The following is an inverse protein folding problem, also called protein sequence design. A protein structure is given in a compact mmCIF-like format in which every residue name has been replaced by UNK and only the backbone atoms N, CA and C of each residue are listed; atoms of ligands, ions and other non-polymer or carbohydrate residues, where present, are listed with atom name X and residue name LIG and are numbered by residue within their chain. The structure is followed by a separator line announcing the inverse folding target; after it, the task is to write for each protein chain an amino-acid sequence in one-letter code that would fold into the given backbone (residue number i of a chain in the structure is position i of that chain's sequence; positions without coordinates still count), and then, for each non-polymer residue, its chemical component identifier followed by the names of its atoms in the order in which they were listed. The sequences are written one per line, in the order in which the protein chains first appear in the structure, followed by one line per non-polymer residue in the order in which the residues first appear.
data_IF_578594838007
#
_entry.id   IF_578594838007
#
_cell.length_a   1.000
_cell.length_b   1.000
_cell.length_c   1.000
_cell.angle_alpha   90.00
_cell.angle_beta   90.00
_cell.angle_gamma   90.00
#
_symmetry.space_group_name_H-M   'P 1'
#
loop_
_entity.id
_entity.type
_entity.pdbx_description
1 polymer ?
#
# COMPACT_ATOMS: atom_id res chain seq x y z
N UNK A 1 56.94 -1.78 0.53
CA UNK A 1 57.82 -1.74 -0.71
C UNK A 1 57.38 -3.20 -1.71
N UNK A 2 57.06 -2.73 -2.87
CA UNK A 2 56.40 -3.07 -4.45
C UNK A 2 55.43 -4.26 -4.37
N UNK A 3 54.32 -4.59 -5.12
CA UNK A 3 54.71 -3.92 -6.65
C UNK A 3 53.26 -3.72 -7.01
N UNK A 4 52.96 -2.99 -8.12
CA UNK A 4 51.94 -2.75 -8.77
C UNK A 4 51.77 -3.63 -10.31
N UNK A 5 50.15 -3.87 -10.18
CA UNK A 5 49.97 -4.52 -12.03
C UNK A 5 48.72 -4.28 -12.44
N UNK A 6 48.71 -3.19 -13.64
CA UNK A 6 47.68 -2.84 -14.29
C UNK A 6 47.41 -3.87 -15.45
N UNK A 7 46.11 -3.48 -16.01
CA UNK A 7 45.74 -3.77 -17.55
C UNK A 7 44.16 -4.33 -17.88
N UNK A 8 43.46 -5.03 -18.49
CA UNK A 8 42.73 -3.80 -19.05
C UNK A 8 41.99 -4.74 -20.21
N UNK A 9 40.70 -3.72 -20.58
CA UNK A 9 40.05 -4.41 -22.05
C UNK A 9 39.03 -5.49 -22.35
N UNK A 10 37.31 -4.83 -22.07
CA UNK A 10 36.89 -4.99 -23.49
C UNK A 10 35.94 -6.61 -24.09
N UNK A 11 35.12 -6.63 -24.28
CA UNK A 11 33.88 -7.13 -25.18
C UNK A 11 32.56 -6.80 -24.93
N UNK A 12 32.26 -5.48 -25.78
CA UNK A 12 30.92 -5.35 -26.50
C UNK A 12 30.56 -6.83 -27.47
N UNK A 13 29.38 -6.73 -27.31
CA UNK A 13 28.83 -7.31 -28.64
C UNK A 13 27.71 -6.77 -28.63
N UNK A 14 27.01 -5.90 -29.02
CA UNK A 14 25.40 -5.60 -29.53
C UNK A 14 24.92 -7.04 -30.64
N UNK A 15 24.09 -7.69 -30.35
CA UNK A 15 22.89 -7.30 -31.37
C UNK A 15 21.69 -7.34 -31.40
N UNK A 16 20.94 -6.39 -32.07
CA UNK A 16 20.11 -5.97 -32.34
C UNK A 16 19.48 -6.33 -33.74
N UNK A 17 18.27 -7.23 -34.08
CA UNK A 17 17.43 -7.70 -35.10
C UNK A 17 16.71 -8.12 -34.62
N UNK A 18 15.34 -7.51 -34.80
CA UNK A 18 14.80 -6.84 -35.94
C UNK A 18 13.09 -7.41 -36.25
N UNK A 19 12.55 -6.20 -35.95
CA UNK A 19 10.87 -5.93 -36.44
C UNK A 19 9.91 -6.64 -37.21
N UNK A 20 8.41 -6.67 -37.04
CA UNK A 20 7.55 -6.52 -37.52
C UNK A 20 6.13 -7.45 -38.06
N UNK A 21 5.29 -7.62 -37.56
CA UNK A 21 4.45 -8.38 -38.12
C UNK A 21 2.88 -8.46 -37.63
N UNK A 22 1.84 -6.83 -37.56
CA UNK A 22 0.39 -7.05 -37.27
C UNK A 22 -0.17 -8.11 -38.48
N UNK A 23 -1.00 -8.61 -38.80
CA UNK A 23 -1.93 -8.94 -39.35
C UNK A 23 -3.30 -10.04 -38.98
N UNK A 24 -4.27 -9.31 -38.77
CA UNK A 24 -6.15 -9.61 -38.60
C UNK A 24 -6.65 -11.25 -39.26
N UNK A 25 -7.28 -11.75 -38.95
CA UNK A 25 -8.28 -12.32 -39.26
C UNK A 25 -9.05 -13.26 -38.31
N UNK A 26 -10.17 -12.73 -38.31
CA UNK A 26 -11.31 -13.71 -37.59
C UNK A 26 -11.18 -15.05 -38.01
N UNK A 27 -11.89 -15.85 -37.04
CA UNK A 27 -12.99 -16.96 -37.32
C UNK A 27 -13.99 -17.21 -36.31
N UNK A 28 -14.76 -17.11 -36.82
CA UNK A 28 -16.10 -17.69 -35.32
C UNK A 28 -15.81 -19.20 -35.32
N UNK A 29 -16.44 -19.23 -33.43
CA UNK A 29 -16.76 -20.41 -33.29
C UNK A 29 -17.59 -20.53 -32.27
N UNK A 30 -18.96 -20.48 -32.56
CA UNK A 30 -19.85 -19.88 -31.22
C UNK A 30 -19.85 -21.35 -30.25
N UNK A 31 -19.71 -20.90 -28.99
CA UNK A 31 -20.27 -21.88 -28.48
C UNK A 31 -21.14 -21.21 -26.94
N UNK A 32 -22.22 -21.48 -27.05
CA UNK A 32 -23.69 -21.06 -26.48
C UNK A 32 -23.08 -21.61 -24.68
N UNK A 33 -22.70 -20.00 -23.85
CA UNK A 33 -22.79 -20.34 -22.70
C UNK A 33 -23.59 -19.18 -21.98
N UNK A 34 -24.54 -19.72 -21.31
CA UNK A 34 -26.16 -19.11 -20.72
C UNK A 34 -25.49 -18.02 -19.82
N UNK A 35 -25.66 -16.75 -20.14
CA UNK A 35 -25.18 -15.43 -19.41
C UNK A 35 -26.31 -15.28 -18.50
N UNK A 36 -26.50 -15.58 -17.20
CA UNK A 36 -27.34 -15.44 -16.60
C UNK A 36 -27.47 -13.53 -16.94
N UNK A 37 -28.23 -12.80 -16.82
CA UNK A 37 -28.41 -11.41 -17.24
C UNK A 37 -28.63 -11.12 -15.32
N UNK A 38 -27.97 -10.62 -15.05
CA UNK A 38 -28.29 -9.65 -13.58
C UNK A 38 -28.11 -8.08 -13.79
N UNK A 39 -29.16 -7.12 -13.92
CA UNK A 39 -28.83 -6.01 -14.96
C UNK A 39 -28.92 -5.63 -13.43
N UNK A 40 -27.69 -4.96 -13.12
CA UNK A 40 -27.13 -3.77 -12.72
C UNK A 40 -27.82 -2.69 -12.88
N UNK A 41 -28.62 -1.91 -12.01
CA UNK A 41 -28.97 -0.77 -12.32
C UNK A 41 -27.57 0.42 -11.99
N UNK A 42 -27.43 1.21 -13.42
CA UNK A 42 -26.30 1.92 -13.24
C UNK A 42 -27.37 3.38 -13.06
N UNK A 43 -27.59 4.13 -12.02
CA UNK A 43 -27.70 5.00 -11.79
C UNK A 43 -26.21 5.85 -11.54
N UNK A 44 -26.83 6.60 -12.73
CA UNK A 44 -25.34 7.71 -12.91
C UNK A 44 -26.67 9.30 -12.23
N UNK A 45 -25.55 9.47 -11.28
CA UNK A 45 -25.93 10.29 -10.53
C UNK A 45 -24.78 11.20 -10.19
N UNK A 46 -24.58 12.68 -10.48
CA UNK A 46 -23.47 13.13 -10.01
C UNK A 46 -24.00 13.80 -9.33
N UNK A 47 -23.34 13.87 -7.66
CA UNK A 47 -23.13 14.24 -6.16
C UNK A 47 -22.73 14.38 -5.27
N UNK A 48 -21.58 14.20 -4.48
CA UNK A 48 -21.19 14.05 -3.87
C UNK A 48 -20.88 12.67 -3.25
N UNK A 49 -19.37 12.21 -3.63
CA UNK A 49 -18.90 11.06 -3.46
C UNK A 49 -19.14 10.63 -2.17
N UNK A 50 -19.78 10.03 -1.41
CA UNK A 50 -19.75 9.47 -0.03
C UNK A 50 -18.83 8.80 0.47
N UNK A 51 -18.38 9.14 1.29
CA UNK A 51 -17.48 8.16 1.49
C UNK A 51 -17.64 6.78 2.39
N UNK A 52 -19.17 6.57 2.81
CA UNK A 52 -19.68 5.34 3.43
C UNK A 52 -20.55 4.90 2.30
N UNK A 53 -20.13 3.67 2.29
CA UNK A 53 -21.06 2.94 1.77
C UNK A 53 -21.60 1.57 2.23
N UNK A 54 -22.93 1.32 2.48
CA UNK A 54 -23.57 0.33 3.24
C UNK A 54 -24.69 -0.33 2.43
N UNK A 55 -24.16 -1.54 2.95
CA UNK A 55 -23.96 -3.14 2.30
C UNK A 55 -25.62 -3.81 3.05
N UNK A 56 -26.02 -4.36 2.16
CA UNK A 56 -27.68 -5.03 2.95
C UNK A 56 -26.99 -6.49 2.12
N UNK A 57 -26.92 -7.40 3.63
CA UNK A 57 -26.84 -9.36 2.90
C UNK A 57 -28.24 -8.85 3.94
N UNK A 58 -29.25 -10.18 2.86
CA UNK A 58 -30.33 -11.23 3.53
C UNK A 58 -29.80 -12.20 3.58
N UNK A 59 -29.95 -12.80 4.75
CA UNK A 59 -29.94 -14.17 4.56
C UNK A 59 -31.19 -14.94 5.49
N UNK A 60 -31.86 -16.13 5.27
CA UNK A 60 -32.69 -16.44 5.83
C UNK A 60 -32.42 -17.30 7.11
N UNK A 61 -33.40 -17.31 8.18
CA UNK A 61 -33.07 -17.72 9.30
C UNK A 61 -33.74 -18.93 9.16
N UNK A 62 -33.10 -20.13 10.58
CA UNK A 62 -33.93 -21.49 10.51
C UNK A 62 -35.09 -22.05 10.30
N UNK A 63 -36.03 -20.59 9.91
CA UNK A 63 -37.40 -20.53 9.71
C UNK A 63 -38.16 -20.30 8.19
N UNK A 64 -37.04 -19.87 8.09
CA UNK A 64 -37.10 -19.53 6.42
C UNK A 64 -37.64 -17.69 6.35
N UNK A 65 -37.86 -16.88 7.86
CA UNK A 65 -37.49 -15.54 7.84
C UNK A 65 -36.31 -15.00 6.99
N UNK A 66 -36.43 -13.84 6.16
CA UNK A 66 -35.53 -13.24 5.37
C UNK A 66 -35.34 -12.28 6.92
N UNK A 67 -33.79 -12.14 7.38
CA UNK A 67 -33.51 -10.97 8.63
C UNK A 67 -31.81 -10.42 7.59
N UNK A 68 -32.26 -8.83 7.86
CA UNK A 68 -31.03 -8.31 7.28
C UNK A 68 -29.47 -7.92 7.82
N UNK A 69 -28.29 -8.29 8.00
CA UNK A 69 -27.06 -7.89 8.16
C UNK A 69 -26.93 -6.40 7.49
N UNK A 70 -26.71 -5.42 8.25
CA UNK A 70 -26.14 -4.35 7.23
C UNK A 70 -24.70 -3.88 7.48
N UNK A 71 -23.78 -4.01 7.18
CA UNK A 71 -22.45 -3.84 6.60
C UNK A 71 -22.09 -2.28 6.05
N UNK A 72 -21.59 -1.49 7.06
CA UNK A 72 -21.18 0.08 7.08
C UNK A 72 -19.73 -0.06 6.37
N UNK A 73 -19.27 0.52 5.58
CA UNK A 73 -17.77 0.22 4.98
C UNK A 73 -17.66 1.83 4.67
N UNK A 74 -16.45 2.22 5.30
CA UNK A 74 -15.82 3.37 4.97
C UNK A 74 -14.45 3.67 3.70
N UNK A 75 -14.98 4.41 2.74
CA UNK A 75 -13.62 4.42 1.79
C UNK A 75 -12.41 5.18 2.85
N UNK A 76 -10.81 5.02 2.45
CA UNK A 76 -10.06 5.81 2.96
C UNK A 76 -9.03 5.54 1.74
N UNK A 77 -8.09 6.98 1.50
CA UNK A 77 -7.29 6.54 1.22
C UNK A 77 -6.07 5.80 1.35
N UNK A 78 -5.18 5.08 0.88
CA UNK A 78 -4.00 4.54 1.35
C UNK A 78 -2.65 4.69 0.38
N UNK A 79 -1.50 4.56 0.71
CA UNK A 79 -0.84 4.62 -0.26
C UNK A 79 0.77 3.60 -0.55
N UNK A 80 0.81 3.23 -1.83
CA UNK A 80 1.52 2.04 -2.02
C UNK A 80 2.27 2.02 -2.89
N UNK A 81 3.29 1.55 -3.11
CA UNK A 81 4.58 1.66 -4.31
C UNK A 81 4.34 0.89 -5.69
N UNK A 82 4.28 1.40 -6.36
CA UNK A 82 4.13 1.11 -8.10
C UNK A 82 5.73 0.56 -8.22
N UNK A 83 5.69 -0.73 -8.41
CA UNK A 83 7.29 -1.46 -8.64
C UNK A 83 7.68 -1.09 -10.05
N UNK A 84 7.15 -0.73 -11.13
CA UNK A 84 7.14 -0.57 -12.83
C UNK A 84 7.98 0.76 -12.62
N UNK A 85 7.41 2.22 -11.80
CA UNK A 85 7.64 3.61 -11.81
C UNK A 85 8.81 3.75 -10.87
N UNK A 86 8.88 2.65 -9.70
CA UNK A 86 9.50 3.12 -8.58
C UNK A 86 8.60 4.49 -7.74
N UNK A 87 7.42 4.67 -7.63
CA UNK A 87 6.65 5.48 -7.18
C UNK A 87 5.96 5.21 -6.06
N UNK A 88 5.80 6.18 -5.40
CA UNK A 88 4.15 6.23 -3.96
C UNK A 88 3.45 6.33 -5.04
N UNK A 89 2.36 5.87 -4.81
CA UNK A 89 0.72 5.99 -5.27
C UNK A 89 -0.54 6.18 -4.34
N UNK A 90 -1.00 6.47 -4.49
CA UNK A 90 -2.08 6.89 -3.87
C UNK A 90 -3.66 5.16 -4.27
N UNK A 91 -4.02 4.66 -3.70
CA UNK A 91 -4.91 3.65 -4.10
C UNK A 91 -5.89 3.80 -2.38
N UNK A 92 -7.44 3.68 -3.46
CA UNK A 92 -8.44 3.72 -2.18
C UNK A 92 -8.60 2.34 -1.49
N UNK A 93 -9.02 2.47 -0.38
CA UNK A 93 -9.37 1.06 0.53
C UNK A 93 -10.51 1.09 0.86
N UNK A 94 -11.26 -0.07 1.56
CA UNK A 94 -12.56 -0.19 2.18
C UNK A 94 -12.24 -0.35 3.77
N UNK A 95 -12.43 -0.08 4.59
CA UNK A 95 -12.59 -0.58 6.19
C UNK A 95 -14.12 -0.60 6.58
N UNK A 96 -14.19 -1.21 7.52
CA UNK A 96 -15.93 -1.78 7.66
C UNK A 96 -15.62 -0.02 8.99
N UNK A 97 -16.53 0.37 9.16
CA UNK A 97 -17.22 1.38 9.66
C UNK A 97 -17.51 0.67 11.34
N UNK A 98 -17.11 0.51 11.95
CA UNK A 98 -17.67 -0.12 13.45
C UNK A 98 -17.23 1.14 14.83
N UNK A 99 -16.97 2.64 14.12
CA UNK A 99 -16.81 3.66 14.86
C UNK A 99 -15.72 4.34 14.22
N UNK A 100 -15.14 5.02 15.76
CA UNK A 100 -13.44 5.79 14.97
C UNK A 100 -12.76 5.05 13.90
N UNK A 101 -11.72 5.73 13.17
CA UNK A 101 -10.72 4.55 12.16
C UNK A 101 -9.94 5.06 13.09
N UNK A 102 -8.78 4.39 13.16
CA UNK A 102 -7.61 4.33 13.89
C UNK A 102 -6.65 3.93 12.79
N UNK A 103 -5.15 5.22 13.74
CA UNK A 103 -4.13 5.21 12.71
C UNK A 103 -3.40 3.70 12.68
N UNK A 104 -3.81 2.71 13.39
CA UNK A 104 -3.16 1.51 13.33
C UNK A 104 -3.72 1.05 12.57
N UNK A 105 -5.18 0.77 12.07
CA UNK A 105 -6.06 0.38 10.79
C UNK A 105 -5.25 0.94 9.68
N UNK A 106 -4.96 1.77 9.72
CA UNK A 106 -4.66 2.99 8.49
C UNK A 106 -3.26 2.02 7.92
N UNK A 107 -2.47 2.03 8.83
CA UNK A 107 -0.93 1.63 8.71
C UNK A 107 -1.06 0.07 8.78
N UNK A 108 -1.89 -0.86 8.96
CA UNK A 108 -1.67 -2.37 8.89
C UNK A 108 -2.58 -2.31 7.42
N UNK A 109 -3.28 -1.78 7.17
CA UNK A 109 -3.50 -2.19 5.25
C UNK A 109 -2.31 -1.54 4.63
N UNK A 110 -1.98 -0.49 4.94
CA UNK A 110 -0.51 0.16 4.00
C UNK A 110 0.89 -1.44 4.19
N UNK A 111 0.67 -2.17 4.87
CA UNK A 111 2.08 -3.17 5.45
C UNK A 111 1.41 -3.98 4.38
N UNK A 112 -0.02 -4.18 4.64
CA UNK A 112 -0.60 -5.25 3.81
C UNK A 112 -0.44 -5.55 2.04
N UNK A 113 -0.70 -4.48 2.01
CA UNK A 113 -0.01 -3.89 0.39
C UNK A 113 1.47 -3.55 -0.19
N UNK A 114 1.67 -3.79 1.10
CA UNK A 114 3.73 -4.02 0.61
C UNK A 114 3.88 -5.22 1.12
N UNK A 115 3.11 -6.21 1.55
CA UNK A 115 3.74 -7.82 2.34
C UNK A 115 4.77 -8.07 0.86
N UNK A 116 4.19 -8.67 -0.02
CA UNK A 116 5.36 -9.27 -1.26
C UNK A 116 6.41 -8.51 -0.88
N UNK A 117 7.09 -7.37 -0.43
CA UNK A 117 8.10 -6.24 -1.33
C UNK A 117 8.70 -6.12 0.20
N UNK A 118 8.31 -6.28 1.18
CA UNK A 118 9.26 -6.37 2.92
C UNK A 118 8.99 -7.16 3.66
N UNK A 119 9.86 -7.58 4.61
CA UNK A 119 9.76 -8.50 5.68
C UNK A 119 8.39 -8.09 6.72
N UNK A 120 7.87 -9.22 6.93
CA UNK A 120 7.00 -8.74 8.01
C UNK A 120 6.96 -7.61 9.29
N UNK A 121 6.26 -6.78 9.77
CA UNK A 121 6.52 -5.68 10.46
C UNK A 121 5.27 -5.88 11.43
N UNK A 122 5.30 -5.61 12.45
CA UNK A 122 4.45 -5.32 13.54
C UNK A 122 4.41 -3.67 14.28
N UNK A 123 3.68 -3.08 14.24
CA UNK A 123 3.32 -1.61 14.75
C UNK A 123 2.49 -1.61 15.97
N UNK A 124 3.52 -0.34 16.58
CA UNK A 124 2.96 -0.04 18.09
C UNK A 124 2.82 1.37 17.66
N UNK A 125 1.68 2.06 18.15
CA UNK A 125 1.15 4.05 17.73
C UNK A 125 1.09 4.15 19.08
N UNK A 126 1.85 5.37 19.35
CA UNK A 126 1.33 6.86 19.95
C UNK A 126 0.85 7.60 19.90
N UNK A 127 0.04 7.91 20.32
CA UNK A 127 -0.85 8.98 19.68
C UNK A 127 -0.85 10.12 20.62
N UNK A 128 -0.78 11.78 20.38
CA UNK A 128 -0.90 12.71 20.87
C UNK A 128 -1.71 13.93 19.92
N UNK A 129 -2.10 15.27 20.72
CA UNK A 129 -3.21 15.90 20.08
C UNK A 129 -3.12 16.29 18.53
N UNK A 130 -1.58 16.62 18.28
CA UNK A 130 -1.17 16.62 16.67
C UNK A 130 0.04 16.37 15.96
N UNK A 131 0.30 14.99 16.37
CA UNK A 131 1.15 13.86 16.32
C UNK A 131 1.12 12.54 16.21
N UNK A 132 1.52 11.77 15.36
CA UNK A 132 1.32 10.11 15.44
C UNK A 132 2.95 9.80 16.03
N UNK A 133 3.05 8.44 16.52
CA UNK A 133 4.47 8.16 16.44
C UNK A 133 3.99 6.91 16.18
N UNK A 134 4.84 6.07 15.22
CA UNK A 134 4.19 4.49 14.93
C UNK A 134 6.08 4.02 15.20
N UNK A 135 6.06 3.21 15.84
CA UNK A 135 6.89 2.37 16.46
C UNK A 135 6.73 1.00 15.60
N UNK A 136 7.83 0.60 15.08
CA UNK A 136 8.28 -0.52 14.17
C UNK A 136 8.48 -1.43 14.88
N UNK A 137 8.18 -2.52 15.26
CA UNK A 137 8.71 -3.54 16.16
C UNK A 137 9.22 -4.66 15.19
N UNK A 138 10.58 -4.83 14.51
CA UNK A 138 11.17 -5.91 13.67
C UNK A 138 11.85 -6.72 14.22
N UNK A 139 12.25 -7.63 13.52
CA UNK A 139 13.14 -8.69 14.09
C UNK A 139 14.83 -8.13 13.64
N UNK A 140 15.00 -7.53 12.57
CA UNK A 140 16.63 -6.80 12.29
C UNK A 140 16.03 -5.59 12.04
N UNK A 141 16.97 -4.68 13.26
CA UNK A 141 16.56 -3.15 13.75
C UNK A 141 17.95 -2.59 12.16
N UNK A 142 18.43 -3.21 11.85
CA UNK A 142 19.63 -3.43 10.53
C UNK A 142 18.97 -3.10 9.58
N UNK A 143 17.73 -3.75 8.74
CA UNK A 143 17.48 -4.13 8.13
C UNK A 143 15.57 -4.37 8.03
N UNK A 144 14.92 -2.98 8.63
CA UNK A 144 13.83 -3.40 9.32
C UNK A 144 12.43 -3.74 8.81
N UNK A 145 12.42 -3.71 7.40
CA UNK A 145 11.65 -4.03 6.28
C UNK A 145 12.62 -5.21 4.83
N UNK A 146 13.51 -5.94 5.85
CA UNK A 146 14.13 -6.81 5.01
C UNK A 146 15.83 -6.46 4.80
N UNK A 147 16.43 -7.84 4.35
CA UNK A 147 18.12 -7.36 3.59
C UNK A 147 17.78 -6.91 2.27
N UNK A 148 17.05 -7.84 1.48
CA UNK A 148 17.08 -7.47 0.29
C UNK A 148 16.00 -6.94 -0.58
N UNK A 149 16.18 -5.45 0.06
CA UNK A 149 14.46 -5.01 -0.03
C UNK A 149 14.46 -4.52 -1.77
N UNK A 150 13.66 -4.79 -2.12
CA UNK A 150 13.01 -4.27 -3.27
C UNK A 150 12.84 -2.40 -3.80
N UNK A 151 12.46 -2.11 -2.08
CA UNK A 151 11.93 -0.89 -2.03
C UNK A 151 12.75 0.09 -0.91
N UNK A 152 13.15 1.28 -1.41
CA UNK A 152 14.06 2.14 0.02
C UNK A 152 12.95 2.51 1.04
N UNK A 153 13.75 2.03 1.96
CA UNK A 153 13.00 2.62 3.47
C UNK A 153 12.22 3.89 3.89
N UNK A 154 12.80 4.57 2.78
CA UNK A 154 12.12 5.99 2.99
C UNK A 154 10.71 5.50 2.38
N UNK A 155 10.72 5.23 0.91
CA UNK A 155 9.35 5.18 0.48
C UNK A 155 7.89 4.38 1.28
N UNK A 156 8.90 3.14 2.31
CA UNK A 156 7.86 2.81 2.85
C UNK A 156 7.15 4.04 4.48
N UNK A 157 8.03 4.15 4.77
CA UNK A 157 7.34 5.48 5.48
C UNK A 157 7.09 6.07 4.69
N UNK A 158 7.48 6.69 3.86
CA UNK A 158 6.21 7.88 2.79
C UNK A 158 4.90 7.26 2.54
N UNK A 159 4.62 6.02 2.12
CA UNK A 159 3.34 5.20 1.81
C UNK A 159 2.70 5.50 3.49
N UNK A 160 3.24 4.69 4.47
CA UNK A 160 2.79 4.91 6.17
C UNK A 160 2.09 6.61 6.19
N UNK A 161 3.20 7.55 5.94
CA UNK A 161 2.92 8.98 5.97
C UNK A 161 1.94 9.48 5.33
N UNK A 162 1.64 9.59 4.17
CA UNK A 162 0.58 10.04 3.18
C UNK A 162 -0.41 9.32 3.50
N UNK A 163 -0.81 8.36 4.05
CA UNK A 163 -1.82 7.47 4.46
C UNK A 163 -2.18 7.88 5.58
N UNK A 164 -1.65 8.35 6.72
CA UNK A 164 -1.62 8.85 7.81
C UNK A 164 -2.38 10.80 7.75
N UNK A 165 -1.46 10.94 6.87
CA UNK A 165 -2.27 12.75 7.01
C UNK A 165 -3.61 12.86 5.93
N UNK A 166 -3.64 11.79 5.24
CA UNK A 166 -4.87 11.74 3.60
C UNK A 166 -6.02 11.84 4.83
N UNK A 167 -5.59 10.42 6.33
CA UNK A 167 -7.09 10.28 6.76
C UNK A 167 -7.62 10.80 7.57
N UNK A 168 -6.02 11.10 8.55
CA UNK A 168 -6.22 11.90 9.95
C UNK A 168 -5.92 13.61 9.93
N UNK A 169 -7.19 14.54 9.70
CA UNK A 169 -6.63 15.87 9.73
C UNK A 169 -6.30 16.35 10.80
N UNK A 170 -6.11 15.95 12.54
CA UNK A 170 -5.54 16.00 13.16
C UNK A 170 -4.25 16.26 13.88
N UNK A 171 -3.51 14.60 12.87
CA UNK A 171 -1.79 14.99 12.94
C UNK A 171 -1.21 15.48 11.72
N UNK A 172 -0.85 16.29 12.36
CA UNK A 172 0.39 17.67 11.48
C UNK A 172 2.28 17.18 11.83
N UNK A 173 2.25 16.17 12.20
CA UNK A 173 3.92 15.22 12.66
C UNK A 173 3.73 13.89 12.70
N UNK A 174 4.25 13.39 12.36
CA UNK A 174 4.60 11.54 12.41
C UNK A 174 6.50 11.53 12.61
N UNK A 175 6.50 10.49 13.42
CA UNK A 175 7.49 10.35 14.13
C UNK A 175 8.11 8.69 13.71
N UNK A 176 8.77 8.43 13.95
CA UNK A 176 9.16 6.61 13.55
C UNK A 176 10.38 6.36 15.21
N UNK A 177 10.09 4.90 14.71
CA UNK A 177 11.13 4.24 15.96
C UNK A 177 10.99 2.77 15.52
N UNK A 178 12.50 2.38 15.65
CA UNK A 178 12.71 1.07 16.09
C UNK A 178 12.73 0.44 17.16
N UNK A 179 11.86 -0.25 17.44
CA UNK A 179 11.46 -1.55 19.04
C UNK A 179 11.56 -0.53 20.20
N UNK A 180 11.53 0.55 19.70
CA UNK A 180 10.85 1.43 21.54
C UNK A 180 12.03 2.64 21.30
N UNK A 181 13.00 2.43 20.76
CA UNK A 181 14.31 3.43 20.09
C UNK A 181 14.50 4.23 18.88
N UNK A 182 15.24 5.01 18.70
CA UNK A 182 15.43 6.16 17.75
C UNK A 182 15.42 5.36 17.10
N UNK A 183 14.83 6.04 15.24
CA UNK A 183 14.69 5.12 13.91
C UNK A 183 16.36 5.00 13.83
N UNK A 184 17.19 3.80 13.94
CA UNK A 184 18.63 4.14 13.22
C UNK A 184 18.25 2.65 12.37
N UNK A 185 18.51 2.57 11.49
CA UNK A 185 19.06 1.33 10.82
C UNK A 185 20.17 1.68 9.77
N UNK A 186 21.07 0.62 8.92
CA UNK A 186 22.33 0.84 8.09
C UNK A 186 21.71 1.74 6.93
N UNK A 187 20.58 1.97 6.92
CA UNK A 187 20.23 2.51 5.41
C UNK A 187 20.34 3.94 5.77
N UNK A 188 19.09 4.09 6.74
CA UNK A 188 18.33 5.31 7.61
C UNK A 188 18.57 5.45 8.84
N UNK A 189 18.63 7.36 8.98
CA UNK A 189 18.52 7.75 10.60
C UNK A 189 17.74 8.92 10.88
N UNK A 190 16.77 8.78 11.27
CA UNK A 190 16.05 9.70 11.69
C UNK A 190 16.30 10.51 13.12
N UNK A 191 15.92 11.89 13.46
CA UNK A 191 15.98 13.08 14.26
C UNK A 191 14.88 12.38 15.10
N UNK A 192 15.41 12.26 16.28
CA UNK A 192 14.12 12.23 17.57
C UNK A 192 12.89 13.27 17.58
N UNK A 193 13.73 14.28 16.96
CA UNK A 193 13.10 15.92 17.45
C UNK A 193 12.47 16.04 16.46
N UNK A 194 13.00 15.93 15.25
CA UNK A 194 12.16 16.51 14.34
C UNK A 194 10.93 15.24 13.39
N UNK A 195 9.65 15.86 13.06
CA UNK A 195 9.18 14.99 12.79
C UNK A 195 9.82 14.62 11.19
N UNK A 196 9.49 13.21 10.85
CA UNK A 196 9.32 12.86 9.57
C UNK A 196 8.73 13.37 8.22
N UNK A 197 9.42 13.93 7.19
CA UNK A 197 8.62 14.85 6.04
C UNK A 197 8.63 14.00 4.90
N UNK A 198 8.30 13.36 4.52
CA UNK A 198 7.94 12.87 2.82
C UNK A 198 8.52 13.02 2.02
N UNK A 199 8.93 14.13 1.60
CA UNK A 199 9.93 14.75 0.92
C UNK A 199 11.32 15.53 1.12
N UNK A 200 12.11 14.88 1.59
CA UNK A 200 13.43 15.45 1.87
C UNK A 200 14.09 14.70 0.93
#
# INVERSE_FOLDING_TARGET
MFKRAKWILAGIIAVSLGITGCGNKDNADNVSSKHISSDEPFIESDSQMSSTVNTIIELPDKEGNLGNISIKQKKITIYTIDTENDKVVAKNSMVTDNGELKPETVIDLVLLELDDLIDDVSVNITEKSDSVTVDLAVENKSYPFGEKNRISEVKVLDCISYSIFDNFTDYKKIYFKLNGEAYKSKQLKLSEKKPFMADE
#
